data_IF_524487118662
#
_entry.id   IF_524487118662
#
_cell.length_a   1.000
_cell.length_b   1.000
_cell.length_c   1.000
_cell.angle_alpha   90.00
_cell.angle_beta   90.00
_cell.angle_gamma   90.00
#
_symmetry.space_group_name_H-M   'P 1'
#
loop_
_entity.id
_entity.type
_entity.pdbx_description
1 polymer ?
#
# COMPACT_ATOMS: atom_id res chain seq x y z
N UNK A 1 13.14 -2.80 36.74
CA UNK A 1 13.26 -3.61 36.11
C UNK A 1 11.85 -4.00 35.72
N UNK A 2 11.55 -3.49 34.42
CA UNK A 2 10.24 -4.30 33.70
C UNK A 2 9.84 -5.19 33.67
N UNK A 3 9.47 -6.41 33.70
CA UNK A 3 10.14 -8.35 33.38
C UNK A 3 9.52 -8.32 32.57
N UNK A 4 8.00 -7.75 32.84
CA UNK A 4 7.10 -8.19 31.37
C UNK A 4 6.27 -7.40 30.42
N UNK A 5 7.28 -6.62 29.33
CA UNK A 5 7.10 -5.76 28.66
C UNK A 5 6.92 -6.47 27.65
N UNK A 6 6.14 -6.17 26.70
CA UNK A 6 6.06 -6.64 24.86
C UNK A 6 5.59 -6.02 24.43
N UNK A 7 5.25 -6.40 22.89
CA UNK A 7 4.15 -5.73 21.87
C UNK A 7 3.29 -6.95 21.44
N UNK A 8 2.58 -7.40 21.25
CA UNK A 8 1.21 -7.94 21.26
C UNK A 8 0.42 -7.50 20.04
N UNK A 9 -0.33 -8.33 18.92
CA UNK A 9 -1.31 -7.64 18.03
C UNK A 9 -2.32 -7.57 18.96
N UNK A 10 -3.21 -6.15 18.33
CA UNK A 10 -4.31 -5.88 19.02
C UNK A 10 -5.21 -6.79 18.05
N UNK A 11 -5.25 -6.77 17.17
CA UNK A 11 -5.69 -8.11 16.37
C UNK A 11 -5.74 -9.00 15.70
N UNK A 12 -6.69 -9.81 15.18
CA UNK A 12 -6.67 -11.34 14.43
C UNK A 12 -5.72 -11.04 13.31
N UNK A 13 -4.43 -12.23 12.89
CA UNK A 13 -3.25 -11.48 11.81
C UNK A 13 -4.29 -11.78 10.28
N UNK A 14 -5.34 -12.53 10.37
CA UNK A 14 -6.61 -12.44 9.26
C UNK A 14 -7.20 -10.71 8.79
N UNK A 15 -7.08 -10.19 9.74
CA UNK A 15 -8.04 -8.76 9.74
C UNK A 15 -7.07 -7.69 9.88
N UNK A 16 -5.40 -7.89 9.56
CA UNK A 16 -4.77 -6.91 9.34
C UNK A 16 -3.70 -6.90 8.09
N UNK A 17 -4.20 -6.20 7.28
CA UNK A 17 -3.63 -6.56 5.15
C UNK A 17 -2.05 -6.26 5.57
N UNK A 18 -2.05 -6.40 4.93
CA UNK A 18 -0.27 -5.44 4.20
C UNK A 18 -0.44 -4.10 4.09
N UNK A 19 -1.16 -3.76 3.28
CA UNK A 19 -1.57 -2.35 3.08
C UNK A 19 -2.10 -1.59 4.21
N UNK A 20 -2.22 -1.90 5.09
CA UNK A 20 -2.46 -1.32 6.69
C UNK A 20 -1.35 -1.48 7.72
N UNK A 21 -0.49 -2.60 7.47
CA UNK A 21 1.16 -2.21 7.24
C UNK A 21 2.02 -1.68 6.92
N UNK A 22 1.75 -1.84 5.81
CA UNK A 22 2.57 -0.64 5.19
C UNK A 22 2.39 0.83 5.44
N UNK A 23 1.30 1.14 5.52
CA UNK A 23 0.51 2.41 5.79
C UNK A 23 0.88 3.13 7.23
N UNK A 24 0.97 1.58 8.29
CA UNK A 24 1.35 2.24 9.58
C UNK A 24 3.15 2.84 9.73
N UNK A 25 3.70 1.49 9.02
CA UNK A 25 5.25 1.85 8.53
C UNK A 25 6.11 3.16 8.17
N UNK A 26 5.23 3.45 6.53
CA UNK A 26 5.66 4.62 6.14
C UNK A 26 4.75 5.87 6.44
N UNK A 27 3.11 5.84 6.94
CA UNK A 27 2.69 7.16 6.92
C UNK A 27 2.21 7.93 5.63
N UNK A 28 2.06 6.87 4.69
CA UNK A 28 1.52 7.44 3.54
C UNK A 28 1.24 5.75 2.67
N UNK A 29 -0.01 5.54 1.20
CA UNK A 29 -0.17 4.90 0.76
C UNK A 29 0.99 4.07 -0.04
N UNK A 30 1.31 3.09 0.27
CA UNK A 30 2.27 2.19 -0.85
C UNK A 30 2.25 2.46 -2.64
N UNK A 31 3.08 3.54 -2.63
CA UNK A 31 3.60 3.69 -4.17
C UNK A 31 4.90 2.69 -5.07
N UNK A 32 4.23 1.69 -5.41
CA UNK A 32 5.39 1.07 -6.57
C UNK A 32 5.53 1.96 -7.70
N UNK A 33 5.06 3.14 -8.26
CA UNK A 33 5.60 3.77 -8.96
C UNK A 33 5.08 5.19 -8.49
N UNK A 34 7.12 5.93 -9.37
CA UNK A 34 7.04 7.24 -8.89
C UNK A 34 6.40 8.06 -9.77
N UNK A 35 5.12 8.17 -10.05
CA UNK A 35 3.95 8.99 -11.22
C UNK A 35 3.07 9.91 -9.94
N UNK A 36 2.34 10.64 -10.67
CA UNK A 36 0.92 11.29 -10.28
C UNK A 36 -0.08 10.46 -9.80
N UNK A 37 -0.25 10.43 -8.87
CA UNK A 37 -1.73 10.04 -8.42
C UNK A 37 -3.29 10.45 -9.27
N UNK A 38 -2.95 11.30 -9.87
CA UNK A 38 -3.82 11.76 -10.63
C UNK A 38 -3.95 12.79 -11.50
N UNK A 39 -4.49 12.99 -12.76
CA UNK A 39 -3.97 13.67 -13.54
C UNK A 39 -3.61 15.28 -13.67
N UNK A 40 -4.30 15.95 -12.37
CA UNK A 40 -4.43 16.95 -11.98
C UNK A 40 -3.18 17.36 -11.20
N UNK A 41 -2.27 15.94 -10.67
CA UNK A 41 -1.24 16.63 -10.03
C UNK A 41 -0.22 16.11 -10.92
N UNK A 42 0.31 15.84 -12.21
CA UNK A 42 0.90 15.58 -12.72
C UNK A 42 1.93 17.23 -12.76
N UNK A 43 3.48 16.47 -12.35
CA UNK A 43 4.36 17.32 -12.44
C UNK A 43 4.69 18.04 -13.80
N UNK A 44 4.75 17.36 -14.77
CA UNK A 44 5.03 17.68 -16.13
C UNK A 44 4.35 18.45 -16.47
N UNK A 45 2.76 18.97 -16.41
CA UNK A 45 1.45 19.03 -16.46
C UNK A 45 1.61 18.71 -18.09
N UNK A 46 2.00 17.53 -18.20
CA UNK A 46 1.25 16.27 -19.77
C UNK A 46 0.41 15.31 -19.08
N UNK A 47 -0.37 15.57 -18.26
CA UNK A 47 -0.93 13.98 -18.14
C UNK A 47 -2.37 13.70 -18.88
N UNK A 48 -2.64 15.14 -19.61
CA UNK A 48 -3.58 14.60 -20.92
C UNK A 48 -2.61 14.22 -22.22
N UNK A 49 -1.55 14.15 -22.44
CA UNK A 49 -0.94 13.66 -23.35
C UNK A 49 0.12 12.65 -22.87
N UNK A 50 0.01 11.93 -21.80
CA UNK A 50 0.79 11.08 -21.09
C UNK A 50 0.53 9.61 -21.39
N UNK A 51 0.79 8.76 -22.59
CA UNK A 51 0.47 7.72 -23.18
C UNK A 51 1.02 6.81 -22.02
N UNK A 52 1.93 6.57 -20.75
CA UNK A 52 1.88 5.59 -20.16
C UNK A 52 1.32 5.93 -18.83
N UNK A 53 0.76 7.27 -18.27
CA UNK A 53 0.18 7.23 -16.89
C UNK A 53 -0.80 6.36 -16.89
N UNK A 54 -2.11 6.44 -17.83
CA UNK A 54 -3.32 5.54 -17.63
C UNK A 54 -2.94 4.19 -17.36
N UNK A 55 -1.81 3.68 -18.15
CA UNK A 55 -1.47 2.11 -17.61
C UNK A 55 -0.93 1.91 -16.74
N UNK A 56 0.17 2.75 -16.13
CA UNK A 56 0.93 2.96 -14.72
C UNK A 56 -0.49 3.03 -13.43
N UNK A 57 -0.97 3.55 -13.34
CA UNK A 57 -1.98 4.23 -12.42
C UNK A 57 -3.26 2.79 -12.15
N UNK A 58 -3.28 2.62 -13.31
CA UNK A 58 -4.31 1.17 -13.74
C UNK A 58 -3.48 0.18 -13.14
N UNK A 59 -2.46 0.29 -13.05
CA UNK A 59 -1.64 -0.97 -12.54
C UNK A 59 -1.35 -1.11 -10.93
N UNK A 60 -1.40 0.31 -10.80
CA UNK A 60 -1.14 0.82 -9.13
C UNK A 60 -1.96 0.10 -8.31
N UNK A 61 -3.64 0.76 -9.05
CA UNK A 61 -4.77 0.30 -8.42
C UNK A 61 -4.89 -0.92 -8.07
N UNK A 62 -4.39 -1.59 -9.35
CA UNK A 62 -4.24 -3.52 -9.23
C UNK A 62 -3.36 -3.54 -7.91
N UNK A 63 -2.62 -3.47 -7.79
CA UNK A 63 -1.61 -3.29 -6.38
C UNK A 63 -2.09 -3.11 -5.35
N UNK A 64 -2.84 -2.20 -5.13
CA UNK A 64 -3.45 -1.05 -4.15
C UNK A 64 -4.40 -2.13 -3.53
N UNK A 65 -5.73 -2.63 -4.22
CA UNK A 65 -6.31 -4.10 -4.45
C UNK A 65 -6.01 -4.76 -4.00
N UNK A 66 -5.10 -5.56 -3.91
CA UNK A 66 -4.22 -6.74 -3.99
C UNK A 66 -3.67 -6.77 -2.14
N UNK A 67 -3.03 -5.81 -2.14
CA UNK A 67 -2.65 -5.40 -0.23
C UNK A 67 -3.36 -5.23 0.07
N UNK A 68 -4.82 -4.54 0.02
CA UNK A 68 -5.67 -4.26 0.75
C UNK A 68 -6.33 -5.99 1.32
N UNK A 69 -6.26 -7.14 -0.26
CA UNK A 69 -7.27 -8.22 0.00
C UNK A 69 -6.10 -9.28 0.92
N UNK A 70 -4.70 -9.07 0.46
CA UNK A 70 -3.37 -10.09 1.52
C UNK A 70 -3.73 -9.32 2.86
N UNK A 71 -3.50 -10.69 3.85
CA UNK A 71 -3.53 -10.33 5.06
C UNK A 71 -1.78 -11.15 5.71
N UNK A 72 -1.58 -10.94 6.81
CA UNK A 72 -0.73 -11.50 7.78
C UNK A 72 -0.67 -12.64 7.81
N UNK A 73 -1.71 -13.40 7.74
CA UNK A 73 -2.57 -14.84 7.62
C UNK A 73 -1.52 -15.84 6.48
N UNK A 74 -2.19 -14.64 5.23
CA UNK A 74 -1.98 -15.05 4.10
C UNK A 74 -0.60 -15.43 3.87
N UNK A 75 0.48 -14.58 4.25
CA UNK A 75 2.19 -14.36 4.35
C UNK A 75 2.74 -15.38 5.25
N UNK A 76 1.85 -16.18 6.15
CA UNK A 76 2.73 -17.19 7.02
C UNK A 76 2.05 -18.76 6.88
N UNK A 77 0.84 -18.61 5.68
CA UNK A 77 0.83 -19.92 5.01
C UNK A 77 1.68 -20.30 4.43
N UNK A 78 2.29 -21.46 4.49
CA UNK A 78 3.55 -22.26 3.91
C UNK A 78 2.66 -22.54 2.47
#
# INVERSE_FOLDING_TARGET
>A
MNTNGGFALEKSMDEITVHQVMYAAEGKMPAVFDCSTSMQTCPSNKASTCAIWPFINRLQGKIDLFLDTLTLADILKK
#
